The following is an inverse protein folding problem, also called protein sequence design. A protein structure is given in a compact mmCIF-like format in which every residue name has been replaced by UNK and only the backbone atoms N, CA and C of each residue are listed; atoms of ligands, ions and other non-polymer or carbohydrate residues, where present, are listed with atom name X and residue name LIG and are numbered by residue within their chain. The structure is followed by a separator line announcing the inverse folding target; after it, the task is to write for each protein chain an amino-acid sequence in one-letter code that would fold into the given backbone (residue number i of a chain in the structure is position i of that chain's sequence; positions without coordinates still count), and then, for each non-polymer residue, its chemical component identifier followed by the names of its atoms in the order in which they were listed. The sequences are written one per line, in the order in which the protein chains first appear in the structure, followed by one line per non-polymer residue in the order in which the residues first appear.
data_IF_722475608828
#
_entry.id   IF_722475608828
#
_cell.length_a   1.000
_cell.length_b   1.000
_cell.length_c   1.000
_cell.angle_alpha   90.00
_cell.angle_beta   90.00
_cell.angle_gamma   90.00
#
_symmetry.space_group_name_H-M   'P 1'
#
loop_
_entity.id
_entity.type
_entity.pdbx_description
1 polymer ?
#
# COMPACT_ATOMS: atom_id res chain seq x y z
N UNK A 1 4.41 18.10 -10.40
CA UNK A 1 3.87 17.25 -9.51
C UNK A 1 2.57 16.86 -10.13
N UNK A 2 2.07 15.33 -10.52
CA UNK A 2 0.88 15.00 -10.90
C UNK A 2 -0.06 14.46 -9.99
N UNK A 3 -0.96 14.58 -10.51
CA UNK A 3 -1.98 13.99 -9.78
C UNK A 3 -1.84 12.54 -9.02
N UNK A 4 -1.78 11.34 -9.54
CA UNK A 4 -0.86 10.07 -9.78
C UNK A 4 0.08 10.22 -8.97
N UNK A 5 1.27 10.87 -8.62
CA UNK A 5 1.82 10.92 -7.41
C UNK A 5 0.94 11.21 -5.70
N UNK A 6 0.32 11.82 -5.61
CA UNK A 6 -0.25 11.73 -4.73
C UNK A 6 -1.12 11.02 -4.32
N UNK A 7 -1.88 10.23 -5.27
CA UNK A 7 -2.53 8.81 -5.08
C UNK A 7 -1.69 8.02 -4.53
N UNK A 8 -0.43 7.71 -5.01
CA UNK A 8 0.48 6.93 -4.21
C UNK A 8 1.00 7.15 -2.85
N UNK A 9 1.08 8.47 -2.92
CA UNK A 9 1.44 9.06 -1.44
C UNK A 9 0.59 8.59 -0.44
N UNK A 10 -0.49 8.60 -0.45
CA UNK A 10 -2.08 8.73 -0.13
C UNK A 10 -1.78 6.84 0.21
N UNK A 11 -1.52 5.68 -0.74
CA UNK A 11 -1.65 4.59 -0.43
C UNK A 11 -0.36 4.42 0.97
N UNK A 12 0.81 4.95 0.92
CA UNK A 12 1.80 4.97 1.44
C UNK A 12 1.48 5.67 3.17
N UNK A 13 0.54 6.71 3.19
CA UNK A 13 0.18 7.50 4.31
C UNK A 13 -0.96 6.94 5.04
N UNK A 14 -1.39 6.03 4.22
CA UNK A 14 -2.85 4.78 4.90
C UNK A 14 -2.23 3.49 5.41
N UNK A 15 -1.65 2.99 4.62
CA UNK A 15 -0.67 1.86 4.80
C UNK A 15 0.02 2.24 6.22
N UNK A 16 1.27 3.62 6.84
CA UNK A 16 1.52 3.92 7.91
C UNK A 16 0.63 3.83 9.14
N UNK A 17 -0.39 4.43 8.30
CA UNK A 17 -1.18 5.18 9.82
C UNK A 17 -2.21 3.88 10.25
N UNK A 18 -2.55 3.15 9.82
CA UNK A 18 -2.88 2.02 10.03
C UNK A 18 -2.08 1.56 10.82
N UNK A 19 -1.12 0.95 10.64
CA UNK A 19 -0.09 -0.24 11.18
C UNK A 19 0.16 0.82 12.64
N UNK A 20 0.77 2.16 11.85
CA UNK A 20 1.16 3.52 13.79
C UNK A 20 -0.22 2.98 14.71
N UNK A 21 -1.72 2.94 14.45
CA UNK A 21 -2.63 2.80 15.37
C UNK A 21 -2.64 1.40 15.67
N UNK A 22 -2.15 0.46 14.64
CA UNK A 22 -2.52 -0.83 15.44
C UNK A 22 -1.31 -1.39 16.60
N UNK A 23 -0.25 -0.63 16.34
CA UNK A 23 1.67 -0.68 17.58
C UNK A 23 0.76 0.11 18.97
N UNK A 24 -0.68 0.22 18.54
CA UNK A 24 -0.79 1.11 19.81
C UNK A 24 -1.36 0.21 20.57
N UNK A 25 -1.52 -0.91 20.44
CA UNK A 25 -2.26 -2.32 20.89
C UNK A 25 -1.22 -3.48 20.81
N UNK A 26 -1.22 -4.81 21.64
CA UNK A 26 -0.64 -5.46 21.67
C UNK A 26 -1.23 -6.54 20.72
N UNK A 27 0.11 -7.21 19.80
CA UNK A 27 0.47 -7.60 18.75
C UNK A 27 -0.61 -8.42 18.89
N UNK A 28 -1.09 -9.48 19.88
CA UNK A 28 -1.91 -10.27 19.58
C UNK A 28 -3.46 -9.47 20.02
N UNK A 29 -3.55 -8.90 19.68
CA UNK A 29 -5.08 -8.08 20.12
C UNK A 29 -6.10 -8.06 19.04
N UNK A 30 -7.36 -8.36 19.43
CA UNK A 30 -7.80 -8.03 17.82
C UNK A 30 -7.52 -6.72 17.62
N UNK A 31 -7.14 -5.54 18.20
CA UNK A 31 -7.55 -3.98 17.25
C UNK A 31 -6.22 -4.37 16.46
N UNK A 32 -5.00 -4.64 17.37
CA UNK A 32 -3.94 -4.99 15.98
C UNK A 32 -4.08 -5.30 15.63
N UNK A 33 -5.04 -6.66 14.53
CA UNK A 33 -5.18 -7.69 13.86
C UNK A 33 -6.25 -6.93 13.18
N UNK A 34 -6.97 -5.47 13.48
CA UNK A 34 -8.21 -5.29 13.01
C UNK A 34 -7.33 -3.85 12.11
N UNK A 35 -6.79 -3.27 12.55
CA UNK A 35 -5.92 -1.67 11.80
C UNK A 35 -4.92 -2.37 10.57
N UNK A 36 -4.62 -3.93 10.64
CA UNK A 36 -3.46 -4.44 9.99
C UNK A 36 -4.57 -5.10 8.90
N UNK A 37 -5.34 -5.24 9.13
CA UNK A 37 -6.97 -6.10 8.23
C UNK A 37 -7.43 -4.92 7.39
N UNK A 38 -7.61 -3.50 8.29
CA UNK A 38 -7.81 -2.35 7.37
C UNK A 38 -7.38 -2.46 6.41
N UNK A 39 -5.42 -1.79 6.37
CA UNK A 39 -4.46 -1.72 5.50
C UNK A 39 -4.21 -3.17 4.04
N UNK A 40 -4.96 -4.04 4.78
CA UNK A 40 -5.13 -5.09 3.63
C UNK A 40 -6.11 -4.93 2.70
N UNK A 41 -7.17 -4.74 3.36
CA UNK A 41 -8.35 -4.45 2.85
C UNK A 41 -8.09 -3.37 1.35
N UNK A 42 -7.49 -1.85 1.92
CA UNK A 42 -7.29 -0.96 1.42
C UNK A 42 -6.44 -1.32 -0.35
N UNK A 43 -5.37 -1.91 0.34
CA UNK A 43 -4.83 -2.74 -1.08
C UNK A 43 -5.24 -3.27 -1.64
N UNK A 44 -6.31 -4.55 -1.51
CA UNK A 44 -6.69 -5.69 -2.21
C UNK A 44 -8.24 -4.78 -3.12
N UNK A 45 -8.52 -3.80 -2.46
CA UNK A 45 -9.36 -2.88 -3.40
C UNK A 45 -9.05 -1.97 -4.80
N UNK A 46 -7.40 -1.72 -4.36
CA UNK A 46 -7.28 -0.53 -5.29
C UNK A 46 -5.93 -1.47 -6.20
N UNK A 47 -5.72 -2.72 -6.24
CA UNK A 47 -4.40 -3.49 -6.66
C UNK A 47 -5.27 -3.72 -8.11
N UNK A 48 -6.40 -4.18 -8.35
CA UNK A 48 -6.49 -5.05 -9.34
C UNK A 48 -7.13 -3.06 -10.61
N UNK A 49 -6.99 -1.82 -9.92
CA UNK A 49 -7.09 -0.68 -10.55
C UNK A 49 -5.57 -0.46 -11.27
N UNK A 50 -4.39 -0.29 -10.02
CA UNK A 50 -3.43 -0.04 -10.50
C UNK A 50 -2.91 -1.10 -11.67
N UNK A 51 -3.14 -2.60 -11.47
CA UNK A 51 -2.96 -3.75 -12.47
C UNK A 51 -3.75 -3.53 -13.74
N UNK A 52 -4.67 -2.64 -13.73
CA UNK A 52 -5.51 -2.38 -14.70
C UNK A 52 -5.08 -1.31 -15.69
N UNK A 53 -4.24 -0.02 -14.79
CA UNK A 53 -3.58 0.99 -15.64
C UNK A 53 -2.55 1.11 -16.04
N UNK A 54 -1.48 -0.14 -15.54
CA UNK A 54 -0.45 -1.28 -15.48
C UNK A 54 -0.91 -2.07 -17.56
N UNK A 55 -1.51 -2.01 -17.42
CA UNK A 55 -1.79 -3.09 -19.01
C UNK A 55 -2.36 -2.00 -20.02
N UNK A 56 -3.35 -0.79 -19.52
CA UNK A 56 -3.97 0.03 -20.51
C UNK A 56 -3.19 1.82 -21.26
N UNK A 57 -2.58 2.12 -20.24
CA UNK A 57 -2.19 3.22 -20.22
C UNK A 57 -0.52 3.64 -21.03
N UNK A 58 -0.69 3.96 -21.42
CA UNK A 58 1.36 4.94 -22.11
C UNK A 58 1.72 5.01 -21.35
N UNK A 59 1.36 5.56 -19.75
CA UNK A 59 2.19 5.97 -19.25
C UNK A 59 2.50 4.93 -17.80
N UNK A 60 2.43 3.24 -18.31
CA UNK A 60 2.68 2.21 -17.47
C UNK A 60 4.45 2.66 -17.14
N UNK A 61 4.77 3.56 -17.67
CA UNK A 61 6.28 2.65 -16.70
C UNK A 61 6.29 3.70 -16.16
N UNK A 62 6.02 5.07 -15.75
CA UNK A 62 6.07 5.54 -15.02
C UNK A 62 4.96 5.46 -13.36
N UNK A 63 3.65 4.65 -13.81
CA UNK A 63 2.94 4.14 -13.22
C UNK A 63 3.66 2.66 -12.04
N UNK A 64 4.38 2.31 -13.43
CA UNK A 64 5.52 0.65 -12.38
C UNK A 64 6.55 1.64 -11.32
N UNK A 65 7.29 2.90 -12.10
CA UNK A 65 7.62 3.18 -10.98
C UNK A 65 7.38 4.07 -9.47
N UNK A 66 6.31 4.51 -9.85
CA UNK A 66 5.99 4.60 -8.58
C UNK A 66 4.79 4.06 -7.65
N UNK A 67 4.54 3.04 -8.27
CA UNK A 67 4.38 2.01 -7.99
C UNK A 67 5.61 1.40 -6.96
N UNK A 68 6.85 0.69 -7.73
CA UNK A 68 7.90 0.06 -6.95
C UNK A 68 8.40 1.27 -5.80
N UNK A 69 8.34 2.71 -5.98
CA UNK A 69 8.94 3.38 -5.01
C UNK A 69 7.97 3.28 -3.86
N UNK A 70 6.94 3.04 -4.06
CA UNK A 70 5.65 3.13 -2.57
C UNK A 70 5.95 1.66 -2.00
N UNK A 71 6.54 0.46 -2.78
CA UNK A 71 6.78 -0.44 -1.97
C UNK A 71 8.30 -0.59 -1.52
N UNK A 72 9.07 -0.01 -1.77
CA UNK A 72 10.60 -0.07 -1.59
C UNK A 72 10.28 0.43 0.13
N UNK A 73 9.68 1.87 -0.44
CA UNK A 73 9.81 3.02 0.75
C UNK A 73 8.86 1.82 2.31
N UNK A 74 8.20 1.67 1.77
CA UNK A 74 7.13 0.86 3.13
C UNK A 74 7.94 -0.15 3.27
N UNK A 75 8.80 -0.86 2.46
CA UNK A 75 9.94 -2.08 3.07
C UNK A 75 10.69 -1.44 3.99
N UNK A 76 11.42 -0.41 3.57
CA UNK A 76 12.00 0.11 4.84
C UNK A 76 11.44 0.96 5.79
N UNK A 77 9.93 0.88 5.87
CA UNK A 77 9.60 1.36 7.32
C UNK A 77 9.53 0.05 7.77
N UNK A 78 9.63 -1.32 7.23
CA UNK A 78 8.97 -2.39 7.90
C UNK A 78 8.00 -2.97 8.38
N UNK A 79 7.04 -2.20 6.84
CA UNK A 79 5.69 -2.17 6.73
C UNK A 79 5.27 -4.41 6.88
N UNK A 80 4.55 -5.03 7.48
CA UNK A 80 4.15 -6.12 7.17
C UNK A 80 2.55 -6.26 5.94
N UNK A 81 2.70 -4.87 5.61
CA UNK A 81 1.61 -5.41 4.77
C UNK A 81 2.20 -5.85 3.76
N UNK A 82 3.28 -4.91 3.47
CA UNK A 82 4.26 -5.13 1.94
C UNK A 82 4.38 -6.39 1.06
N UNK A 83 4.68 -7.44 2.14
CA UNK A 83 5.09 -8.75 1.83
C UNK A 83 3.35 -9.55 1.66
N UNK A 84 2.43 -8.68 1.71
CA UNK A 84 1.09 -9.29 1.39
C UNK A 84 0.78 -8.85 0.20
N UNK A 85 0.88 -7.94 -0.12
CA UNK A 85 0.84 -6.64 -1.53
C UNK A 85 1.52 -7.25 -2.69
N UNK A 86 2.89 -7.68 -2.10
CA UNK A 86 3.93 -7.80 -3.15
C UNK A 86 3.24 -8.91 -4.55
N UNK A 87 3.04 -9.90 -4.06
CA UNK A 87 2.26 -11.34 -4.59
C UNK A 87 0.89 -10.76 -6.06
N UNK A 88 0.39 -9.36 -5.02
CA UNK A 88 -1.24 -8.84 -6.54
C UNK A 88 -0.33 -7.75 -7.72
N UNK A 89 1.05 -8.00 -7.26
CA UNK A 89 1.30 -6.68 -8.99
C UNK A 89 2.07 -8.21 -9.36
#
# INVERSE_FOLDING_TARGET
MSSLYHAFLLCQVWTVYCESAGSLHPVNSNAHRAANATALEFWLKIAPTITHFLSVSEDAAAINGHLLTVLEELKECRSIIVDKVGPLF
#
